data_IF_641183541817
#
_entry.id   IF_641183541817
#
_cell.length_a   1.000
_cell.length_b   1.000
_cell.length_c   1.000
_cell.angle_alpha   90.00
_cell.angle_beta   90.00
_cell.angle_gamma   90.00
#
_symmetry.space_group_name_H-M   'P 1'
#
loop_
_entity.id
_entity.type
_entity.pdbx_description
1 polymer ?
#
# COMPACT_ATOMS: atom_id res chain seq x y z
N UNK A 1 9.23 4.53 -20.46
CA UNK A 1 8.73 4.50 -19.16
C UNK A 1 8.14 2.72 -19.16
N UNK A 2 8.74 1.51 -18.99
CA UNK A 2 8.24 0.08 -19.41
C UNK A 2 7.55 0.22 -18.37
N UNK A 3 6.27 0.16 -18.20
CA UNK A 3 5.34 -0.29 -17.13
C UNK A 3 4.74 -1.81 -17.32
N UNK A 4 5.50 -2.76 -16.36
CA UNK A 4 4.88 -4.14 -16.26
C UNK A 4 3.65 -4.11 -15.63
N UNK A 5 2.28 -4.67 -15.97
CA UNK A 5 1.66 -5.48 -15.69
C UNK A 5 1.81 -6.87 -14.13
N UNK A 6 1.37 -6.51 -12.95
CA UNK A 6 1.52 -7.64 -12.12
C UNK A 6 0.10 -8.34 -11.91
N UNK A 7 0.08 -9.48 -11.60
CA UNK A 7 -1.03 -10.36 -11.91
C UNK A 7 -0.87 -10.00 -10.14
N UNK A 8 -2.36 -9.70 -9.90
CA UNK A 8 -2.74 -9.25 -7.81
C UNK A 8 -3.39 -10.69 -8.03
N UNK A 9 -3.47 -11.14 -6.67
CA UNK A 9 -4.59 -11.98 -6.09
C UNK A 9 -5.25 -11.31 -5.29
N UNK A 10 -6.54 -11.32 -5.42
CA UNK A 10 -7.74 -10.78 -4.03
C UNK A 10 -7.13 -10.45 -2.73
N UNK A 11 -7.32 -9.31 -2.50
CA UNK A 11 -7.04 -9.28 -1.13
C UNK A 11 -7.89 -9.56 -0.24
N UNK A 12 -7.48 -10.69 0.60
CA UNK A 12 -8.25 -11.52 1.47
C UNK A 12 -7.92 -11.12 2.74
N UNK A 13 -9.11 -11.29 3.71
CA UNK A 13 -8.39 -11.21 5.12
C UNK A 13 -8.15 -12.59 5.30
N UNK A 14 -7.12 -12.42 6.60
CA UNK A 14 -6.35 -13.07 6.91
C UNK A 14 -7.07 -14.77 7.10
N UNK A 15 -6.49 -15.46 7.29
CA UNK A 15 -6.96 -17.09 6.97
C UNK A 15 -5.67 -17.83 8.23
N UNK A 16 -6.22 -17.66 9.17
CA UNK A 16 -5.35 -18.47 10.38
C UNK A 16 -4.90 -19.91 9.99
N UNK A 17 -5.83 -20.53 8.93
CA UNK A 17 -5.00 -21.92 8.40
C UNK A 17 -4.07 -21.56 7.20
N UNK A 18 -3.28 -20.91 7.10
CA UNK A 18 -2.41 -20.70 6.05
C UNK A 18 -1.22 -20.65 6.60
N UNK A 19 -0.16 -21.58 6.15
CA UNK A 19 1.27 -21.45 6.86
C UNK A 19 1.75 -19.74 6.72
N UNK A 20 1.58 -19.11 7.49
CA UNK A 20 2.40 -17.49 7.10
C UNK A 20 3.81 -17.81 6.36
N UNK A 21 4.22 -16.90 5.61
CA UNK A 21 5.62 -17.11 5.31
C UNK A 21 6.43 -16.42 6.38
N UNK A 22 7.43 -16.91 6.85
CA UNK A 22 8.35 -16.54 7.49
C UNK A 22 9.26 -15.36 6.96
N UNK A 23 8.88 -14.07 6.44
CA UNK A 23 9.36 -12.90 5.89
C UNK A 23 10.19 -12.26 7.28
N UNK A 24 10.97 -12.46 7.70
CA UNK A 24 11.80 -11.55 8.46
C UNK A 24 12.58 -10.51 7.33
N UNK A 25 11.77 -9.39 7.71
CA UNK A 25 12.35 -7.90 7.48
C UNK A 25 13.44 -7.57 8.53
N UNK A 26 14.40 -8.39 8.74
CA UNK A 26 15.49 -7.27 8.87
C UNK A 26 15.78 -5.83 8.70
N UNK A 27 14.98 -5.29 8.55
CA UNK A 27 15.85 -4.14 8.23
C UNK A 27 16.35 -3.26 9.16
N UNK A 28 17.49 -3.02 9.12
CA UNK A 28 18.19 -1.49 10.31
C UNK A 28 16.83 -0.61 9.90
N UNK A 29 16.60 -0.38 11.26
CA UNK A 29 15.47 1.17 11.14
C UNK A 29 16.03 1.99 11.06
N UNK A 30 16.35 2.73 10.23
CA UNK A 30 16.74 3.46 9.97
C UNK A 30 16.94 5.10 11.48
N UNK A 31 18.19 5.07 11.73
CA UNK A 31 18.16 5.96 13.06
C UNK A 31 16.95 7.25 12.54
N UNK A 32 16.37 7.51 13.56
CA UNK A 32 15.67 8.66 13.70
C UNK A 32 16.25 9.72 13.76
N UNK A 33 16.54 10.84 13.42
CA UNK A 33 16.39 12.35 13.08
C UNK A 33 16.31 12.55 14.62
N UNK A 34 17.28 13.23 15.47
CA UNK A 34 17.11 13.88 16.76
C UNK A 34 15.80 14.15 17.12
N UNK A 35 14.87 13.90 17.96
CA UNK A 35 13.85 14.39 18.14
C UNK A 35 13.98 16.21 18.14
N UNK A 36 13.03 16.77 17.09
CA UNK A 36 12.52 18.02 16.90
C UNK A 36 11.47 17.95 17.57
N UNK A 37 10.94 19.09 18.16
CA UNK A 37 9.64 19.90 18.44
C UNK A 37 8.52 19.18 17.80
N UNK A 38 7.82 18.55 17.89
CA UNK A 38 6.37 18.65 17.13
C UNK A 38 5.70 19.54 17.24
N UNK A 39 5.26 19.95 15.88
CA UNK A 39 4.60 21.62 15.62
C UNK A 39 3.05 21.03 15.59
N UNK A 40 2.25 22.10 16.22
CA UNK A 40 0.53 21.29 15.95
C UNK A 40 0.34 20.93 14.32
N UNK A 41 0.82 21.39 13.63
CA UNK A 41 0.72 21.34 11.61
C UNK A 41 1.39 19.89 11.59
N UNK A 42 2.36 19.92 12.44
CA UNK A 42 2.55 18.11 11.96
C UNK A 42 1.79 16.60 12.78
N UNK A 43 0.48 17.18 13.86
CA UNK A 43 -0.60 16.71 13.91
C UNK A 43 -1.80 16.06 13.03
N UNK A 44 -1.54 17.02 11.55
CA UNK A 44 -2.48 17.50 10.85
C UNK A 44 -2.44 16.78 9.54
N UNK A 45 -2.57 15.92 9.23
CA UNK A 45 -2.05 15.55 7.37
C UNK A 45 -3.50 15.66 6.68
N UNK A 46 -2.94 16.28 5.91
CA UNK A 46 -4.10 16.41 4.00
C UNK A 46 -3.82 14.80 3.62
N UNK A 47 -5.09 13.55 3.54
CA UNK A 47 -4.66 12.70 3.07
C UNK A 47 -5.74 12.00 2.40
N UNK A 48 -6.12 11.44 1.76
CA UNK A 48 -7.66 10.36 1.22
C UNK A 48 -8.01 9.43 2.16
N UNK A 49 -9.48 9.42 2.12
CA UNK A 49 -10.00 8.53 3.40
C UNK A 49 -10.28 9.19 4.47
N UNK A 50 -11.46 8.06 5.49
CA UNK A 50 -11.44 8.53 6.15
C UNK A 50 -11.17 8.18 7.78
N UNK A 51 -9.60 7.48 7.39
CA UNK A 51 -8.89 6.83 8.42
C UNK A 51 -6.93 6.88 8.13
N UNK A 52 -6.52 7.65 9.40
CA UNK A 52 -5.29 7.75 9.15
C UNK A 52 -4.46 6.08 9.04
N UNK A 53 -5.15 5.23 10.42
CA UNK A 53 -4.20 4.16 10.45
C UNK A 53 -5.01 3.22 9.34
N UNK A 54 -6.34 3.35 8.71
CA UNK A 54 -6.97 2.33 7.98
C UNK A 54 -6.66 2.51 6.38
N UNK A 55 -6.28 3.57 6.41
CA UNK A 55 -6.28 4.37 4.52
C UNK A 55 -4.63 5.15 4.45
N UNK A 56 -4.29 5.92 5.05
CA UNK A 56 -3.14 6.89 4.87
C UNK A 56 -1.87 6.03 5.30
N UNK A 57 -1.98 5.21 6.27
CA UNK A 57 -0.93 4.18 6.24
C UNK A 57 -0.21 3.13 5.20
N UNK A 58 -1.87 2.23 5.39
CA UNK A 58 -2.03 0.88 4.45
C UNK A 58 -1.13 1.74 3.05
N UNK A 59 -1.27 3.04 2.85
CA UNK A 59 -1.00 3.10 1.35
C UNK A 59 0.05 3.82 1.19
N UNK A 60 0.88 4.05 2.23
CA UNK A 60 1.78 4.91 2.51
C UNK A 60 3.08 3.58 2.75
N UNK A 61 2.88 2.45 3.29
CA UNK A 61 3.26 1.01 3.43
C UNK A 61 3.23 0.21 1.74
N UNK A 62 2.10 0.58 0.88
CA UNK A 62 2.15 -0.19 -0.44
C UNK A 62 2.99 1.10 -1.30
N UNK A 63 3.24 2.00 -0.83
CA UNK A 63 3.92 2.94 -1.72
C UNK A 63 5.46 2.57 -1.48
N UNK A 64 6.08 2.39 -0.13
CA UNK A 64 7.60 2.17 0.43
C UNK A 64 8.25 0.50 0.06
N UNK A 65 6.69 -0.08 0.29
CA UNK A 65 6.99 -1.85 -0.44
C UNK A 65 7.29 -1.40 -2.18
N UNK A 66 6.63 -0.48 -2.76
CA UNK A 66 6.93 -0.16 -4.44
C UNK A 66 8.54 -0.13 -4.08
N UNK A 67 8.69 1.12 -4.07
CA UNK A 67 9.88 1.91 -3.98
C UNK A 67 10.75 1.05 -3.84
N UNK A 68 10.70 0.08 -2.88
CA UNK A 68 12.02 -0.81 -2.33
C UNK A 68 11.85 -1.82 -3.95
N UNK A 69 10.27 -2.27 -4.17
CA UNK A 69 10.57 -3.28 -5.48
C UNK A 69 11.44 -2.84 -7.03
N UNK A 70 11.61 -1.49 -6.71
CA UNK A 70 11.73 -0.66 -7.96
C UNK A 70 13.46 -1.04 -8.46
N UNK A 71 14.04 -1.68 -7.11
CA UNK A 71 15.39 -2.13 -6.96
C UNK A 71 15.75 -3.28 -7.73
N UNK A 72 14.38 -4.29 -7.68
CA UNK A 72 14.73 -5.57 -7.59
C UNK A 72 14.15 -6.43 -8.63
N UNK A 73 14.40 -7.43 -9.76
CA UNK A 73 13.70 -8.18 -10.86
C UNK A 73 12.50 -8.15 -10.08
N UNK A 74 11.41 -7.57 -11.09
CA UNK A 74 9.96 -7.40 -10.94
C UNK A 74 9.00 -8.47 -10.77
N UNK A 75 8.59 -8.66 -9.51
CA UNK A 75 7.25 -9.90 -9.16
C UNK A 75 6.44 -10.27 -10.80
N UNK A 76 6.16 -11.56 -10.57
CA UNK A 76 5.02 -11.75 -11.67
C UNK A 76 3.96 -11.75 -10.48
N UNK A 77 3.84 -11.54 -9.61
CA UNK A 77 2.62 -11.35 -8.41
C UNK A 77 2.79 -10.95 -7.35
N UNK A 78 2.40 -10.63 -6.64
CA UNK A 78 1.91 -9.57 -5.24
C UNK A 78 0.70 -10.43 -4.71
N UNK A 79 1.24 -10.94 -3.13
CA UNK A 79 0.22 -11.51 -2.48
C UNK A 79 -0.37 -10.00 -1.10
N UNK A 80 -0.99 -9.80 -0.68
CA UNK A 80 -1.99 -8.64 0.21
C UNK A 80 -2.27 -9.52 0.92
N UNK A 81 -2.46 -9.53 2.32
CA UNK A 81 -2.50 -10.27 3.59
C UNK A 81 -3.10 -9.39 4.40
N UNK A 82 -4.53 -8.84 4.78
CA UNK A 82 -4.29 -7.63 5.91
C UNK A 82 -5.10 -8.33 7.33
N UNK A 83 -4.11 -7.76 8.71
CA UNK A 83 -4.25 -8.54 9.63
C UNK A 83 -4.91 -8.01 10.85
N UNK A 84 -5.63 -8.58 11.84
CA UNK A 84 -6.15 -7.89 12.90
C UNK A 84 -7.45 -6.91 12.07
N UNK A 85 -7.36 -5.49 12.92
CA UNK A 85 -8.24 -4.35 12.93
C UNK A 85 -8.16 -4.15 11.33
N UNK A 86 -7.31 -4.17 10.63
CA UNK A 86 -7.00 -4.17 9.22
C UNK A 86 -7.72 -5.04 8.43
N UNK A 87 -7.99 -5.74 8.24
CA UNK A 87 -8.55 -6.70 7.80
C UNK A 87 -10.55 -7.22 8.36
N UNK A 88 -10.70 -6.65 9.42
CA UNK A 88 -12.29 -6.75 10.35
C UNK A 88 -12.68 -5.80 9.58
N UNK A 89 -11.66 -4.46 9.52
CA UNK A 89 -12.98 -3.07 9.36
C UNK A 89 -12.36 -2.76 7.88
N UNK A 90 -10.96 -2.90 7.19
CA UNK A 90 -10.78 -2.67 6.07
C UNK A 90 -11.90 -2.39 4.91
N UNK A 91 -13.15 -2.75 4.82
CA UNK A 91 -13.73 -2.69 3.88
C UNK A 91 -14.46 -1.39 4.07
N UNK A 92 -14.77 -1.26 5.30
CA UNK A 92 -15.52 -0.19 5.61
C UNK A 92 -14.73 1.17 5.77
N UNK A 93 -12.98 0.99 5.95
CA UNK A 93 -12.42 2.02 5.57
C UNK A 93 -11.59 1.95 4.08
N UNK A 94 -11.72 1.31 3.50
CA UNK A 94 -11.00 0.80 2.18
C UNK A 94 -9.33 0.78 2.31
N UNK A 95 -8.91 0.17 2.98
CA UNK A 95 -8.09 -0.41 3.26
C UNK A 95 -7.03 -0.80 2.02
N UNK A 96 -8.04 -1.72 1.61
CA UNK A 96 -7.69 -2.62 0.03
C UNK A 96 -7.20 -1.74 -0.94
N UNK A 97 -7.97 -0.76 -1.00
CA UNK A 97 -7.79 0.55 -2.32
C UNK A 97 -6.69 1.01 -1.73
N UNK A 98 -6.70 1.78 -0.86
CA UNK A 98 -5.48 2.49 -0.39
C UNK A 98 -4.12 1.53 -0.08
N UNK A 99 -3.97 0.50 -0.20
CA UNK A 99 -2.55 -0.52 -0.05
C UNK A 99 -2.72 -0.60 -1.74
N UNK A 100 -3.50 -0.60 -2.75
CA UNK A 100 -3.54 -0.94 -4.30
C UNK A 100 -2.80 0.07 -4.68
N UNK A 101 -3.51 1.47 -4.58
CA UNK A 101 -2.79 2.55 -4.96
C UNK A 101 -1.54 3.31 -4.48
N UNK A 102 -1.17 2.58 -3.25
CA UNK A 102 0.36 2.60 -2.60
C UNK A 102 1.08 1.87 -3.60
N UNK A 103 0.83 0.69 -3.88
CA UNK A 103 1.51 -0.48 -5.01
C UNK A 103 1.83 0.46 -6.28
N UNK A 104 0.67 0.82 -6.81
CA UNK A 104 0.37 1.43 -8.30
C UNK A 104 1.64 2.44 -8.44
N UNK A 105 2.06 3.20 -6.63
CA UNK A 105 3.31 4.30 -6.61
C UNK A 105 2.05 5.39 -6.55
N UNK A 106 1.48 5.93 -6.05
CA UNK A 106 0.37 6.81 -5.62
C UNK A 106 0.64 7.30 -4.09
N UNK A 107 1.33 8.74 -3.72
CA UNK A 107 1.26 9.15 -2.56
C UNK A 107 -0.48 9.77 -1.79
N UNK A 108 -0.60 9.23 -0.87
CA UNK A 108 -2.00 9.69 -0.38
C UNK A 108 -2.73 11.65 0.17
N UNK A 109 -1.10 12.08 0.17
CA UNK A 109 -1.38 13.69 -0.05
C UNK A 109 -2.02 14.30 -1.36
N UNK A 110 -1.45 13.58 -2.67
CA UNK A 110 -1.37 14.23 -3.72
C UNK A 110 -1.90 13.20 -5.05
N UNK A 111 -2.64 12.13 -4.71
CA UNK A 111 -3.70 11.12 -5.34
C UNK A 111 -4.72 12.52 -5.94
N UNK A 112 -5.20 12.19 -7.29
CA UNK A 112 -6.27 12.49 -7.78
C UNK A 112 -7.51 11.58 -7.55
N UNK A 113 -8.80 12.12 -6.78
CA UNK A 113 -9.82 11.31 -6.76
C UNK A 113 -10.47 10.36 -7.67
N UNK A 114 -10.23 10.96 -8.90
CA UNK A 114 -10.84 10.00 -9.57
C UNK A 114 -9.91 8.93 -10.18
N UNK A 115 -8.63 8.69 -10.20
CA UNK A 115 -7.56 7.85 -10.05
C UNK A 115 -8.36 6.85 -8.46
N UNK A 116 -8.01 7.53 -7.31
CA UNK A 116 -8.66 6.74 -5.91
C UNK A 116 -9.99 6.04 -6.60
N UNK A 117 -11.13 6.73 -7.60
CA UNK A 117 -12.08 6.20 -7.55
C UNK A 117 -11.97 4.34 -8.71
N UNK A 118 -11.17 5.12 -9.96
CA UNK A 118 -10.90 4.07 -11.01
C UNK A 118 -10.36 2.84 -10.84
N UNK A 119 -9.37 2.43 -9.41
CA UNK A 119 -8.70 1.40 -9.09
C UNK A 119 -9.10 0.10 -9.08
N UNK A 120 -9.86 0.22 -8.21
CA UNK A 120 -10.55 -1.25 -8.53
C UNK A 120 -11.38 -1.67 -9.51
N UNK A 121 -12.06 -1.13 -10.29
CA UNK A 121 -13.01 -1.27 -11.27
C UNK A 121 -11.62 -1.54 -12.37
N UNK A 122 -10.71 -0.89 -12.27
CA UNK A 122 -9.63 -1.04 -13.38
C UNK A 122 -9.07 -2.48 -13.22
N UNK A 123 -8.63 -2.73 -11.89
CA UNK A 123 -8.20 -4.00 -11.35
C UNK A 123 -9.15 -5.29 -11.92
N UNK A 124 -10.27 -5.15 -11.38
CA UNK A 124 -11.11 -5.69 -11.33
C UNK A 124 -11.69 -6.24 -12.98
N UNK A 125 -11.31 -5.45 -14.08
CA UNK A 125 -11.47 -5.27 -15.63
C UNK A 125 -10.24 -6.08 -15.93
N UNK A 126 -9.27 -5.87 -15.55
CA UNK A 126 -7.62 -6.39 -16.41
C UNK A 126 -7.02 -7.82 -15.39
N UNK A 127 -7.27 -7.97 -13.75
CA UNK A 127 -6.63 -8.70 -13.24
C UNK A 127 -5.39 -8.41 -13.01
N UNK A 128 -4.56 -6.82 -13.56
CA UNK A 128 -3.42 -6.53 -13.22
C UNK A 128 -3.31 -5.44 -12.37
N UNK A 129 -2.18 -5.14 -11.67
CA UNK A 129 -1.60 -3.99 -11.29
C UNK A 129 -0.15 -3.31 -12.13
N UNK A 130 0.04 -2.33 -12.60
CA UNK A 130 0.52 -1.62 -13.06
C UNK A 130 1.56 -0.84 -12.05
N UNK A 131 2.70 -1.62 -11.85
CA UNK A 131 3.79 -1.24 -11.05
C UNK A 131 4.74 -0.11 -11.32
N UNK A 132 4.69 1.06 -10.34
CA UNK A 132 6.41 1.94 -11.11
C UNK A 132 7.15 1.49 -11.68
N UNK A 133 7.90 1.43 -12.85
CA UNK A 133 9.39 1.08 -13.13
C UNK A 133 9.97 1.77 -12.73
N UNK A 134 11.21 1.20 -12.00
CA UNK A 134 12.81 2.07 -11.46
C UNK A 134 13.10 2.39 -12.62
N UNK A 135 13.78 3.87 -12.25
CA UNK A 135 14.31 4.47 -13.30
C UNK A 135 15.95 3.93 -12.97
#
# INVERSE_FOLDING_TARGET
>A
MDLRPVALVPVTAYDPSRPTPAAIVSGEVAAHDAPHPLSVFDMFRIGIGPSSSHTVGPMRAGLAFTTELTTLTPPSRITIDLFGSLGATGRGHSTDRAVLLGLAGYDPETVDIHTVEAILPTLASTGTLTLPSGT
#
